data_IF_454399230232
#
_entry.id   IF_454399230232
#
_cell.length_a   1.000
_cell.length_b   1.000
_cell.length_c   1.000
_cell.angle_alpha   90.00
_cell.angle_beta   90.00
_cell.angle_gamma   90.00
#
_symmetry.space_group_name_H-M   'P 1'
#
loop_
_entity.id
_entity.type
_entity.pdbx_description
1 polymer ?
#
# COMPACT_ATOMS: atom_id res chain seq x y z
N UNK A 1 -80.08 -42.39 9.26
CA UNK A 1 -79.55 -41.53 8.12
C UNK A 1 -78.24 -41.23 8.95
N UNK A 2 -77.12 -41.25 7.90
CA UNK A 2 -75.59 -41.17 8.25
C UNK A 2 -75.46 -39.73 8.51
N UNK A 3 -74.21 -39.63 9.41
CA UNK A 3 -73.56 -38.31 9.30
C UNK A 3 -72.62 -38.19 10.78
N UNK A 4 -71.84 -39.02 10.80
CA UNK A 4 -70.34 -38.68 10.03
C UNK A 4 -69.47 -37.38 10.58
N UNK A 5 -68.47 -37.62 12.25
CA UNK A 5 -67.28 -36.51 12.16
C UNK A 5 -67.01 -35.25 12.95
N UNK A 6 -66.82 -35.14 13.67
CA UNK A 6 -65.57 -34.48 14.34
C UNK A 6 -65.25 -34.74 15.17
N UNK A 7 -63.96 -35.47 15.50
CA UNK A 7 -63.31 -35.44 16.48
C UNK A 7 -62.07 -34.09 17.12
N UNK A 8 -62.23 -34.02 17.99
CA UNK A 8 -61.07 -32.85 18.82
C UNK A 8 -60.73 -32.93 19.91
N UNK A 9 -59.45 -33.99 20.02
CA UNK A 9 -59.09 -33.97 21.56
C UNK A 9 -57.70 -32.96 21.58
N UNK A 10 -58.72 -31.99 22.55
CA UNK A 10 -57.73 -31.06 23.45
C UNK A 10 -57.31 -31.24 24.59
N UNK A 11 -55.63 -32.06 24.86
CA UNK A 11 -55.67 -32.57 26.16
C UNK A 11 -54.22 -31.63 26.35
N UNK A 12 -54.15 -31.09 27.63
CA UNK A 12 -52.49 -30.83 28.15
C UNK A 12 -52.06 -29.74 28.23
N UNK A 13 -52.00 -29.47 29.81
CA UNK A 13 -50.59 -28.67 30.47
C UNK A 13 -50.06 -26.83 30.30
N UNK A 14 -49.48 -26.49 31.38
CA UNK A 14 -49.89 -26.14 33.09
C UNK A 14 -48.20 -24.89 32.83
N UNK A 15 -48.66 -24.51 33.67
CA UNK A 15 -47.05 -23.63 34.86
C UNK A 15 -46.89 -22.55 33.93
N UNK A 16 -47.20 -21.34 34.73
CA UNK A 16 -46.60 -19.85 34.82
C UNK A 16 -45.13 -19.87 35.04
N UNK A 17 -44.89 -19.22 34.94
CA UNK A 17 -43.08 -18.45 35.38
C UNK A 17 -41.66 -19.00 34.68
N UNK A 18 -40.87 -18.40 33.85
CA UNK A 18 -39.90 -17.90 34.00
C UNK A 18 -39.64 -17.06 33.43
N UNK A 19 -39.31 -15.42 33.70
CA UNK A 19 -38.24 -14.26 33.07
C UNK A 19 -37.09 -14.38 33.19
N UNK A 20 -36.31 -14.95 31.99
CA UNK A 20 -34.98 -14.79 32.10
C UNK A 20 -34.51 -13.34 30.99
N UNK A 21 -34.69 -12.42 31.13
CA UNK A 21 -34.11 -11.47 30.71
C UNK A 21 -32.53 -11.75 30.56
N UNK A 22 -32.07 -12.49 29.72
CA UNK A 22 -30.75 -12.35 28.96
C UNK A 22 -30.01 -11.29 28.76
N UNK A 23 -29.41 -10.07 29.46
CA UNK A 23 -28.91 -9.06 28.90
C UNK A 23 -27.66 -9.52 28.22
N UNK A 24 -27.61 -9.90 27.23
CA UNK A 24 -26.21 -9.91 26.24
C UNK A 24 -25.38 -8.49 25.87
N UNK A 25 -24.69 -8.65 26.95
CA UNK A 25 -23.22 -7.06 26.94
C UNK A 25 -22.62 -8.00 25.85
N UNK A 26 -22.59 -8.05 24.94
CA UNK A 26 -21.63 -8.31 23.83
C UNK A 26 -20.40 -7.17 23.26
N UNK A 27 -19.38 -7.05 24.26
CA UNK A 27 -18.16 -6.41 24.21
C UNK A 27 -17.95 -6.45 22.25
N UNK A 28 -18.06 -4.98 22.05
CA UNK A 28 -17.47 -4.40 20.89
C UNK A 28 -16.19 -5.43 20.50
N UNK A 29 -15.80 -6.37 20.06
CA UNK A 29 -14.81 -7.12 19.34
C UNK A 29 -15.01 -6.53 18.41
N UNK A 30 -13.74 -5.01 17.95
CA UNK A 30 -13.41 -4.78 16.82
C UNK A 30 -12.94 -6.30 15.79
N UNK A 31 -13.90 -6.34 15.05
CA UNK A 31 -13.96 -7.36 13.93
C UNK A 31 -12.71 -7.13 13.25
N UNK A 32 -11.40 -7.70 13.47
CA UNK A 32 -10.33 -7.32 12.62
C UNK A 32 -10.71 -8.44 11.24
N UNK A 33 -11.55 -7.94 10.35
CA UNK A 33 -11.38 -8.61 8.69
C UNK A 33 -9.85 -8.74 8.75
N UNK A 34 -9.56 -9.57 9.29
CA UNK A 34 -8.15 -9.99 7.94
C UNK A 34 -8.97 -10.16 6.63
N UNK A 35 -8.79 -9.26 6.26
CA UNK A 35 -8.73 -8.88 4.81
C UNK A 35 -7.24 -9.40 4.13
N UNK A 36 -7.46 -11.21 3.25
CA UNK A 36 -6.41 -11.28 2.62
C UNK A 36 -6.34 -10.33 1.51
N UNK A 37 -5.92 -9.12 1.66
CA UNK A 37 -6.10 -7.95 0.05
C UNK A 37 -4.79 -9.08 -0.24
N UNK A 38 -5.52 -9.55 -1.40
CA UNK A 38 -4.69 -10.15 -2.38
C UNK A 38 -3.77 -8.87 -2.91
N UNK A 39 -2.67 -9.39 -3.58
CA UNK A 39 -1.31 -8.92 -3.91
C UNK A 39 -1.96 -8.30 -5.30
N UNK A 40 -2.67 -6.55 -4.88
CA UNK A 40 -3.40 -5.85 -5.93
C UNK A 40 -3.00 -5.47 -7.20
N UNK A 41 -2.58 -6.13 -7.94
CA UNK A 41 -1.76 -5.82 -9.48
C UNK A 41 -3.06 -5.20 -10.17
N UNK A 42 -2.67 -4.02 -11.02
CA UNK A 42 -3.30 -3.46 -12.07
C UNK A 42 -2.69 -3.64 -13.26
N UNK A 43 -3.61 -3.65 -14.06
CA UNK A 43 -2.63 -3.50 -15.52
C UNK A 43 -2.71 -1.95 -16.01
N UNK A 44 -1.92 -1.95 -16.48
CA UNK A 44 -1.13 -0.61 -16.50
C UNK A 44 -2.31 0.00 -17.99
N UNK A 45 -2.67 -1.02 -18.51
CA UNK A 45 -4.13 0.06 -19.72
C UNK A 45 -5.21 -0.13 -18.77
N UNK A 46 -5.43 0.31 -17.52
CA UNK A 46 -6.71 0.61 -16.94
C UNK A 46 -6.87 1.27 -16.13
N UNK A 47 -4.83 2.22 -16.20
CA UNK A 47 -4.73 3.24 -14.94
C UNK A 47 -4.16 4.58 -16.12
N UNK A 48 -5.54 5.32 -16.08
CA UNK A 48 -5.29 6.47 -16.56
C UNK A 48 -4.59 7.79 -15.98
N UNK A 49 -3.64 8.40 -16.42
CA UNK A 49 -2.66 9.29 -15.72
C UNK A 49 -3.55 10.94 -15.97
N UNK A 50 -3.75 11.44 -14.95
CA UNK A 50 -4.69 13.08 -14.78
C UNK A 50 -3.61 14.46 -15.78
N UNK A 51 -1.83 13.85 -15.59
CA UNK A 51 -1.36 14.65 -16.16
C UNK A 51 -0.99 13.70 -17.63
N UNK A 52 -0.99 14.41 -18.93
CA UNK A 52 -0.82 14.20 -20.52
C UNK A 52 0.69 14.27 -20.49
N UNK A 53 1.61 14.41 -19.72
CA UNK A 53 3.36 14.25 -19.47
C UNK A 53 3.84 13.66 -18.06
N UNK A 54 4.71 13.22 -18.20
CA UNK A 54 5.64 12.83 -17.14
C UNK A 54 6.29 14.23 -16.61
N UNK A 55 6.84 14.83 -15.71
CA UNK A 55 7.57 15.39 -15.79
C UNK A 55 9.15 14.54 -15.67
N UNK A 56 10.49 14.92 -16.12
CA UNK A 56 11.28 14.12 -16.40
C UNK A 56 12.21 15.28 -16.00
N UNK A 57 13.04 14.97 -14.93
CA UNK A 57 14.22 15.94 -14.47
C UNK A 57 15.78 15.09 -15.01
N UNK A 58 16.28 16.05 -15.54
CA UNK A 58 17.62 15.78 -16.23
C UNK A 58 18.38 17.29 -16.10
N UNK A 59 19.65 16.59 -15.97
CA UNK A 59 20.97 17.60 -15.75
C UNK A 59 22.28 17.08 -16.42
N UNK A 60 22.81 17.79 -16.66
CA UNK A 60 24.08 18.00 -17.42
C UNK A 60 25.27 17.67 -17.01
N UNK A 61 25.84 17.64 -15.59
CA UNK A 61 26.58 17.07 -14.52
C UNK A 61 26.09 16.45 -13.12
N UNK A 62 26.76 15.98 -12.53
CA UNK A 62 26.83 15.45 -10.87
C UNK A 62 27.88 16.03 -10.39
N UNK A 63 27.90 16.48 -8.84
CA UNK A 63 28.93 16.53 -8.07
C UNK A 63 29.04 15.30 -7.22
N UNK A 64 29.87 14.67 -6.93
CA UNK A 64 29.93 14.34 -5.77
C UNK A 64 29.47 12.69 -5.83
N UNK A 65 29.49 12.40 -7.00
CA UNK A 65 28.88 10.75 -7.81
C UNK A 65 29.44 9.50 -7.19
N UNK A 66 28.51 8.81 -6.50
CA UNK A 66 28.73 7.19 -6.13
C UNK A 66 28.26 6.28 -7.29
N UNK A 67 29.18 5.63 -8.49
CA UNK A 67 28.27 4.45 -8.98
C UNK A 67 28.10 3.41 -8.70
N UNK A 68 27.05 2.79 -8.96
CA UNK A 68 26.33 1.80 -8.20
C UNK A 68 25.77 1.23 -10.00
N UNK A 69 26.11 -0.54 -9.75
CA UNK A 69 25.76 -1.48 -10.98
C UNK A 69 23.91 -2.23 -10.61
N UNK A 70 23.81 -2.50 -11.06
CA UNK A 70 22.76 -3.07 -11.43
C UNK A 70 21.70 -3.63 -12.36
N UNK A 71 21.39 -4.99 -12.29
CA UNK A 71 21.00 -5.64 -13.72
C UNK A 71 21.70 -5.05 -15.25
N UNK A 72 22.42 -4.58 -15.19
CA UNK A 72 23.35 -3.98 -16.12
C UNK A 72 22.90 -2.15 -16.94
N UNK A 73 22.50 -1.93 -15.42
CA UNK A 73 21.73 -0.32 -15.16
C UNK A 73 23.37 0.18 -14.17
N UNK A 74 24.11 1.32 -14.85
CA UNK A 74 24.93 2.22 -14.03
C UNK A 74 24.23 3.19 -13.56
N UNK A 75 23.52 3.08 -12.25
CA UNK A 75 23.18 4.31 -11.29
C UNK A 75 24.13 5.28 -10.99
N UNK A 76 24.08 6.12 -10.89
CA UNK A 76 24.60 7.38 -10.36
C UNK A 76 23.69 7.61 -9.27
N UNK A 77 24.26 7.74 -7.89
CA UNK A 77 24.00 8.30 -6.46
C UNK A 77 24.24 9.90 -6.58
N UNK A 78 23.81 10.81 -6.24
CA UNK A 78 24.13 12.03 -5.85
C UNK A 78 23.36 12.87 -5.37
N UNK A 79 23.12 14.11 -4.03
CA UNK A 79 22.49 14.77 -3.48
C UNK A 79 20.74 14.24 -3.30
N UNK A 80 21.12 12.97 -2.61
CA UNK A 80 19.74 11.97 -2.41
C UNK A 80 18.92 11.38 -3.27
N UNK A 81 19.44 11.76 -4.86
CA UNK A 81 18.81 11.07 -5.91
C UNK A 81 19.74 10.48 -6.47
N UNK A 82 18.87 9.26 -7.14
CA UNK A 82 19.90 8.63 -8.55
C UNK A 82 19.13 8.72 -9.67
N UNK A 83 20.51 8.53 -10.85
CA UNK A 83 20.07 9.40 -11.97
C UNK A 83 20.71 7.60 -12.92
N UNK A 84 20.07 7.53 -14.11
CA UNK A 84 20.60 7.15 -15.20
C UNK A 84 21.42 8.16 -16.48
N UNK A 85 22.59 7.49 -17.25
CA UNK A 85 23.17 8.83 -17.89
C UNK A 85 22.62 7.95 -19.25
N UNK A 86 21.95 9.16 -20.15
CA UNK A 86 21.46 8.67 -21.66
C UNK A 86 20.66 9.80 -22.30
N UNK A 87 21.48 10.04 -23.63
CA UNK A 87 21.77 11.20 -24.08
C UNK A 87 22.12 12.16 -23.69
N UNK A 88 23.37 12.36 -23.21
CA UNK A 88 24.34 13.39 -22.75
C UNK A 88 24.00 14.04 -21.62
N UNK A 89 22.54 13.39 -20.96
CA UNK A 89 22.34 13.43 -19.36
C UNK A 89 22.14 12.72 -18.58
N UNK A 90 22.49 13.36 -17.08
CA UNK A 90 21.61 12.21 -16.15
C UNK A 90 20.20 12.98 -16.07
N UNK A 91 19.61 11.78 -16.07
CA UNK A 91 17.61 11.63 -16.06
C UNK A 91 18.06 10.78 -14.61
N UNK A 92 16.83 11.44 -13.54
CA UNK A 92 16.62 11.20 -12.47
C UNK A 92 15.67 9.99 -12.82
N UNK A 93 16.12 8.61 -12.26
CA UNK A 93 15.20 7.59 -12.06
C UNK A 93 14.65 6.82 -10.02
N UNK A 94 14.08 6.39 -10.11
CA UNK A 94 14.36 5.06 -9.26
C UNK A 94 14.74 4.10 -9.10
N UNK A 95 15.47 3.83 -8.09
CA UNK A 95 16.26 2.39 -8.60
C UNK A 95 15.13 1.09 -8.16
N UNK A 96 15.38 0.13 -9.34
CA UNK A 96 14.59 -0.84 -9.16
C UNK A 96 14.70 -1.73 -7.71
N UNK A 97 13.86 -2.76 -7.78
CA UNK A 97 13.94 -3.60 -6.98
C UNK A 97 14.74 -4.49 -7.13
N UNK A 98 15.83 -4.81 -5.53
CA UNK A 98 16.70 -5.33 -5.34
C UNK A 98 17.84 -4.49 -5.26
N UNK A 99 17.58 -3.19 -5.74
CA UNK A 99 19.06 -2.86 -5.91
C UNK A 99 19.50 -2.24 -4.82
N UNK A 100 20.78 -2.09 -4.18
CA UNK A 100 21.61 -2.61 -2.99
C UNK A 100 22.32 -1.19 -2.76
N UNK A 101 22.26 -0.26 -1.90
CA UNK A 101 23.64 0.87 -1.18
C UNK A 101 24.16 0.29 0.25
N UNK A 102 24.86 0.70 0.56
CA UNK A 102 25.44 0.58 1.65
C UNK A 102 25.18 1.37 2.76
N UNK A 103 24.82 2.89 2.59
CA UNK A 103 24.19 4.05 3.17
C UNK A 103 22.70 4.26 2.56
N UNK A 104 22.02 4.68 3.84
CA UNK A 104 20.76 5.23 3.46
C UNK A 104 20.89 6.40 2.81
N UNK A 105 19.95 7.31 2.09
CA UNK A 105 19.61 9.04 2.01
C UNK A 105 19.47 9.32 3.20
N UNK A 106 20.40 10.55 3.04
CA UNK A 106 20.01 11.62 4.40
C UNK A 106 18.59 12.28 4.83
N UNK A 107 18.22 12.25 5.70
CA UNK A 107 16.74 12.47 6.14
C UNK A 107 16.03 11.23 5.89
N UNK A 108 16.14 9.47 5.53
CA UNK A 108 15.03 8.61 5.66
C UNK A 108 14.40 8.69 6.72
N UNK A 109 13.23 8.16 6.72
CA UNK A 109 12.79 7.49 8.15
C UNK A 109 12.31 6.22 8.17
N UNK A 110 12.04 6.04 9.38
CA UNK A 110 11.74 4.33 9.63
C UNK A 110 9.89 4.24 9.67
N UNK A 111 9.38 3.55 8.71
CA UNK A 111 7.65 2.96 8.85
C UNK A 111 7.62 1.74 9.31
N UNK A 112 6.56 1.58 10.27
CA UNK A 112 6.00 0.63 10.90
C UNK A 112 5.03 -0.02 10.23
N UNK A 113 5.12 -1.35 9.59
CA UNK A 113 4.32 -2.42 8.91
C UNK A 113 4.36 -3.84 10.26
N UNK A 114 2.78 -4.59 10.32
CA UNK A 114 2.75 -5.29 11.02
C UNK A 114 3.68 -6.36 10.70
N UNK A 115 3.34 -6.44 9.57
CA UNK A 115 5.10 -7.64 9.23
C UNK A 115 6.45 -7.60 9.43
N UNK A 116 6.72 -6.23 8.70
CA UNK A 116 7.86 -5.75 8.96
C UNK A 116 8.04 -4.50 9.25
N UNK A 117 9.38 -3.71 9.30
CA UNK A 117 9.62 -2.58 9.07
C UNK A 117 10.30 -2.09 7.85
N UNK A 118 10.19 -1.18 7.96
CA UNK A 118 10.80 -0.09 6.49
C UNK A 118 11.55 1.01 6.74
N UNK A 119 12.75 1.16 6.03
CA UNK A 119 13.55 2.50 5.56
C UNK A 119 12.88 3.13 4.86
N UNK A 120 12.53 4.46 4.66
CA UNK A 120 11.78 4.66 3.73
C UNK A 120 12.27 6.39 3.09
N UNK A 121 12.92 6.54 2.01
CA UNK A 121 12.92 7.88 1.35
C UNK A 121 12.28 8.40 0.06
N UNK A 122 11.61 9.35 -0.12
CA UNK A 122 11.35 9.76 -1.36
C UNK A 122 10.80 8.60 -2.12
N UNK A 123 9.59 7.62 -1.67
CA UNK A 123 9.13 6.50 -2.23
C UNK A 123 9.46 5.87 -2.36
N UNK A 124 11.33 5.63 -1.94
CA UNK A 124 11.57 3.94 -1.86
C UNK A 124 11.65 3.52 -0.82
N UNK A 125 11.33 2.68 -0.95
CA UNK A 125 11.53 1.20 0.58
C UNK A 125 12.59 1.09 0.12
N UNK A 126 13.29 0.62 1.96
CA UNK A 126 14.66 -0.03 1.70
C UNK A 126 14.09 -1.06 2.98
N UNK A 127 14.76 -2.36 2.82
CA UNK A 127 15.29 -3.10 3.83
C UNK A 127 16.17 -3.60 4.11
N UNK A 128 16.91 -3.10 5.55
CA UNK A 128 17.88 -3.55 6.10
C UNK A 128 18.50 -5.12 5.28
N UNK A 129 19.53 -5.29 4.71
CA UNK A 129 20.63 -7.21 4.12
C UNK A 129 21.95 -6.53 4.95
N UNK A 130 22.38 -7.73 5.17
CA UNK A 130 23.75 -8.03 5.51
C UNK A 130 24.61 -6.79 5.74
N UNK A 131 25.71 -6.07 4.35
CA UNK A 131 26.52 -5.31 4.65
C UNK A 131 25.49 -3.79 4.09
N UNK A 132 24.33 -3.61 4.30
CA UNK A 132 23.65 -2.34 3.62
C UNK A 132 21.89 -2.59 3.70
N UNK A 133 21.58 -2.11 2.47
CA UNK A 133 19.97 -1.79 2.38
C UNK A 133 19.67 -2.09 0.78
N UNK A 134 18.57 -2.97 1.18
CA UNK A 134 17.83 -3.25 -0.19
C UNK A 134 16.51 -2.44 -0.94
N UNK A 135 16.10 -2.25 -2.18
CA UNK A 135 15.30 -1.56 -2.43
C UNK A 135 14.31 -2.63 -2.50
N UNK A 136 13.19 -3.05 -1.81
CA UNK A 136 12.19 -3.51 -1.64
C UNK A 136 11.01 -3.24 -2.02
N UNK A 137 10.27 -4.00 -2.63
CA UNK A 137 8.28 -3.61 -2.77
C UNK A 137 7.67 -3.33 -1.61
N UNK A 138 7.24 -2.48 -0.89
CA UNK A 138 6.10 -2.33 0.56
C UNK A 138 5.59 -3.46 0.58
N UNK A 139 4.65 -3.70 1.65
CA UNK A 139 3.75 -4.30 1.92
C UNK A 139 2.17 -3.52 1.57
N UNK A 140 0.97 -4.04 1.20
CA UNK A 140 -0.07 -3.60 0.83
C UNK A 140 -0.44 -3.37 2.18
N UNK A 141 -0.84 -1.99 2.55
CA UNK A 141 -1.03 -1.72 3.71
C UNK A 141 0.10 -1.22 4.97
N UNK A 142 0.99 -0.97 4.30
CA UNK A 142 1.92 0.49 4.62
C UNK A 142 1.54 1.60 4.37
N UNK A 143 1.73 2.04 5.43
CA UNK A 143 1.23 3.60 5.64
C UNK A 143 2.39 4.52 5.59
N UNK A 144 2.15 6.06 4.39
CA UNK A 144 3.15 6.81 4.86
C UNK A 144 2.38 8.16 4.55
N UNK A 145 3.27 9.57 5.86
CA UNK A 145 2.81 10.51 5.81
C UNK A 145 2.25 11.29 4.92
N UNK A 146 3.57 11.24 4.25
CA UNK A 146 4.30 12.34 3.37
C UNK A 146 4.32 10.99 1.62
N UNK A 147 3.56 12.30 0.71
CA UNK A 147 3.71 11.37 -1.21
C UNK A 147 5.40 11.75 -1.03
N UNK A 148 6.05 10.60 -1.97
CA UNK A 148 6.95 10.97 -2.68
C UNK A 148 6.76 12.48 -3.92
N UNK A 149 8.41 13.24 -4.01
CA UNK A 149 8.04 14.39 -5.08
C UNK A 149 7.37 14.38 -6.14
N UNK A 150 8.27 13.31 -7.19
CA UNK A 150 7.50 12.91 -8.05
C UNK A 150 6.06 12.34 -8.19
N UNK A 151 4.87 12.15 -7.36
CA UNK A 151 4.07 11.71 -7.73
C UNK A 151 3.12 11.81 -8.53
N UNK A 152 2.39 10.97 -8.93
CA UNK A 152 1.52 11.25 -10.40
C UNK A 152 -0.26 10.83 -9.49
N UNK A 153 -1.24 11.63 -10.09
CA UNK A 153 -2.47 11.12 -10.19
C UNK A 153 -3.21 10.42 -10.80
N UNK A 154 -3.61 9.11 -10.96
CA UNK A 154 -3.81 8.25 -11.63
C UNK A 154 -4.83 8.03 -11.27
N UNK A 155 -6.37 7.56 -11.94
CA UNK A 155 -7.67 7.37 -12.07
C UNK A 155 -7.53 5.45 -12.32
N UNK A 156 -8.10 4.52 -12.06
CA UNK A 156 -8.09 3.10 -11.76
C UNK A 156 -9.80 2.65 -11.61
N UNK A 157 -10.65 2.51 -12.02
CA UNK A 157 -11.87 2.32 -12.21
C UNK A 157 -12.83 3.11 -11.76
N UNK A 158 -12.29 3.83 -12.10
CA UNK A 158 -13.45 5.70 -12.09
C UNK A 158 -12.95 6.07 -10.37
N UNK A 159 -12.08 5.41 -9.81
CA UNK A 159 -11.12 6.01 -8.44
C UNK A 159 -10.07 6.44 -8.86
N UNK A 160 -9.71 7.44 -7.65
CA UNK A 160 -9.04 8.39 -8.26
C UNK A 160 -7.57 8.15 -6.77
N UNK A 161 -6.23 7.86 -7.32
CA UNK A 161 -5.12 7.31 -6.56
C UNK A 161 -3.69 8.44 -6.85
N UNK A 162 -3.61 8.04 -5.88
CA UNK A 162 -1.76 8.18 -5.81
C UNK A 162 -0.80 7.39 -6.61
N UNK A 163 0.40 7.67 -7.68
CA UNK A 163 1.18 6.71 -7.96
C UNK A 163 2.45 7.45 -8.20
N UNK A 164 3.67 6.25 -7.43
CA UNK A 164 5.15 6.24 -7.46
C UNK A 164 5.74 5.11 -8.00
N UNK A 165 6.32 5.05 -9.01
CA UNK A 165 7.43 3.75 -9.61
C UNK A 165 6.71 2.56 -8.87
N UNK A 166 5.11 2.74 -9.73
CA UNK A 166 4.45 1.88 -9.93
C UNK A 166 3.98 0.97 -8.51
N UNK A 167 4.16 1.97 -7.23
CA UNK A 167 3.00 1.70 -6.20
C UNK A 167 1.96 2.67 -5.91
N UNK A 168 0.60 1.98 -5.95
CA UNK A 168 -0.40 2.80 -5.93
C UNK A 168 -0.83 3.10 -4.26
N UNK A 169 -0.71 4.31 -4.21
CA UNK A 169 -1.36 4.97 -2.53
C UNK A 169 -3.04 5.11 -2.73
N UNK A 170 -3.83 5.25 -1.47
CA UNK A 170 -5.01 6.07 -1.52
C UNK A 170 -4.64 6.41 0.04
N UNK A 171 -5.11 7.94 -0.52
CA UNK A 171 -5.46 8.95 0.85
C UNK A 171 -6.41 8.25 1.83
N UNK A 172 -5.98 8.25 3.28
CA UNK A 172 -6.71 7.84 4.38
C UNK A 172 -6.08 9.22 5.42
N UNK A 173 -6.95 8.77 6.29
CA UNK A 173 -6.83 9.99 7.55
C UNK A 173 -7.01 9.15 8.58
N UNK A 174 -5.45 8.91 9.54
CA UNK A 174 -5.73 8.72 10.88
C UNK A 174 -5.50 9.81 12.17
N UNK A 175 -6.64 9.43 13.09
CA UNK A 175 -6.22 10.11 14.20
C UNK A 175 -6.12 11.54 13.78
N UNK A 176 -6.78 12.34 12.85
CA UNK A 176 -7.10 13.29 11.99
C UNK A 176 -5.98 13.69 11.33
N UNK A 177 -5.04 13.37 11.31
CA UNK A 177 -3.74 13.56 10.38
C UNK A 177 -4.00 12.97 8.99
N UNK A 178 -3.25 13.56 7.86
CA UNK A 178 -3.85 12.99 6.20
C UNK A 178 -2.38 11.84 6.49
N UNK A 179 -2.59 10.57 6.00
CA UNK A 179 -1.75 9.57 5.20
C UNK A 179 -1.85 8.79 4.17
N UNK A 180 -1.30 8.28 3.90
CA UNK A 180 -1.47 7.26 2.58
C UNK A 180 -0.99 6.08 2.77
N UNK A 181 -2.42 5.24 2.39
CA UNK A 181 -1.91 3.31 2.73
C UNK A 181 -1.19 3.17 0.93
N UNK A 182 -0.26 1.87 1.44
CA UNK A 182 -0.28 1.54 -0.11
C UNK A 182 -1.32 0.12 -0.44
N UNK A 183 -2.46 0.20 -1.46
CA UNK A 183 -2.92 -0.41 -2.06
C UNK A 183 -3.10 -1.69 -2.89
N UNK A 184 -1.88 -1.13 -4.06
CA UNK A 184 -1.82 -1.97 -4.84
C UNK A 184 -0.58 -2.07 -5.64
N UNK A 185 -0.10 -2.15 -6.93
CA UNK A 185 0.63 -2.09 -8.15
C UNK A 185 0.72 -2.09 -9.38
N UNK A 186 0.88 -1.55 -9.91
CA UNK A 186 0.94 -1.28 -11.55
C UNK A 186 1.70 -2.27 -12.14
N UNK A 187 0.84 -3.37 -12.87
CA UNK A 187 2.03 -4.48 -14.04
C UNK A 187 2.72 -3.32 -15.01
N UNK A 188 3.91 -3.55 -15.15
CA UNK A 188 4.73 -3.34 -16.37
C UNK A 188 4.66 -4.47 -17.60
#
# INVERSE_FOLDING_TARGET
MRNLIKLSFLLVFFITANEHMYAQNSRNSKKTVIVKKNNQRVPSKTVIYKKTKRKVVAVRTLSNRTIIKHKGISYYYSNNRFYTYSGGSYIVIAPKIGFRIKTLPVGYIKIKHPNRDYFWFNGIFYNNVDDGYEVVEPEIGTIIYELPDEYERVEVDSKTYYEFDNVLYEKIQIDGARAYEVIGFIEQ
#
